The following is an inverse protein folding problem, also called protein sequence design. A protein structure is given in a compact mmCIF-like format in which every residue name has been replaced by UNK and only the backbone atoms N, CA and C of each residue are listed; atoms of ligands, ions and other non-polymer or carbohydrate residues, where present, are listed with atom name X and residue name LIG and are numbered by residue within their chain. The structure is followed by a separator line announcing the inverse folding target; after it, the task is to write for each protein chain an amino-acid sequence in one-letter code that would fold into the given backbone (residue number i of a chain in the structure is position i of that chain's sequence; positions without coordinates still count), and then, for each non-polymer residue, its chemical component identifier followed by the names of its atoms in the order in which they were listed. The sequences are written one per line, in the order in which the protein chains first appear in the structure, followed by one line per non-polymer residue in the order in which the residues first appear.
data_IF_006343586231
#
_entry.id   IF_006343586231
#
_cell.length_a   1.000
_cell.length_b   1.000
_cell.length_c   1.000
_cell.angle_alpha   90.00
_cell.angle_beta   90.00
_cell.angle_gamma   90.00
#
_symmetry.space_group_name_H-M   'P 1'
#
loop_
_entity.id
_entity.type
_entity.pdbx_description
1 polymer ?
#
# COMPACT_ATOMS: atom_id res chain seq x y z
N UNK A 1 20.63 -39.30 22.46
CA UNK A 1 19.89 -38.95 22.95
C UNK A 1 20.40 -37.94 24.07
N UNK A 2 20.83 -36.96 23.20
CA UNK A 2 20.96 -35.67 24.19
C UNK A 2 20.64 -34.21 23.58
N UNK A 3 19.83 -33.65 24.71
CA UNK A 3 19.50 -32.11 23.93
C UNK A 3 19.64 -31.47 23.95
N UNK A 4 20.69 -30.25 23.46
CA UNK A 4 20.98 -29.10 23.60
C UNK A 4 21.28 -28.16 22.56
N UNK A 5 20.59 -27.13 22.12
CA UNK A 5 20.20 -26.26 22.70
C UNK A 5 19.12 -25.18 21.31
N UNK A 6 18.59 -24.73 21.48
CA UNK A 6 17.93 -24.10 20.47
C UNK A 6 19.15 -22.33 19.63
N UNK A 7 18.52 -22.38 18.57
CA UNK A 7 19.42 -21.37 17.93
C UNK A 7 18.86 -20.40 18.54
N UNK A 8 19.49 -19.22 18.94
CA UNK A 8 18.71 -17.91 19.13
C UNK A 8 18.65 -16.68 18.63
N UNK A 9 17.62 -16.84 18.00
CA UNK A 9 17.00 -16.12 17.20
C UNK A 9 16.73 -14.59 17.42
N UNK A 10 17.53 -13.97 18.45
CA UNK A 10 16.66 -12.64 18.94
C UNK A 10 17.24 -11.94 18.07
N UNK A 11 18.32 -11.88 17.84
CA UNK A 11 19.32 -10.59 16.96
C UNK A 11 18.40 -9.92 15.31
N UNK A 12 17.44 -10.94 15.03
CA UNK A 12 16.97 -10.60 13.85
C UNK A 12 15.44 -9.28 13.89
N UNK A 13 15.25 -9.47 15.25
CA UNK A 13 14.14 -8.41 15.61
C UNK A 13 14.48 -7.46 15.73
N UNK A 14 15.93 -6.40 16.23
CA UNK A 14 15.90 -4.96 16.26
C UNK A 14 16.15 -4.42 14.92
N UNK A 15 16.30 -5.03 13.65
CA UNK A 15 16.75 -4.59 12.53
C UNK A 15 14.76 -4.38 12.24
N UNK A 16 14.42 -5.63 12.17
CA UNK A 16 13.12 -5.51 12.08
C UNK A 16 12.17 -4.52 12.36
N UNK A 17 12.53 -4.28 13.67
CA UNK A 17 11.33 -3.26 14.56
C UNK A 17 11.58 -2.17 14.42
N UNK A 18 13.14 -1.19 14.08
CA UNK A 18 12.94 -0.06 13.05
C UNK A 18 12.96 -0.01 12.13
N UNK A 19 12.84 -1.33 11.07
CA UNK A 19 12.09 -1.16 9.37
C UNK A 19 10.40 -1.35 10.00
N UNK A 20 9.92 -1.86 10.87
CA UNK A 20 8.69 -1.80 10.83
C UNK A 20 8.31 -0.33 11.23
N UNK A 21 9.02 0.58 12.41
CA UNK A 21 8.60 1.56 12.64
C UNK A 21 8.42 2.32 11.41
N UNK A 22 9.35 2.42 10.29
CA UNK A 22 9.22 2.88 9.25
C UNK A 22 7.93 2.44 8.34
N UNK A 23 7.84 1.57 8.06
CA UNK A 23 6.75 0.52 7.63
C UNK A 23 5.59 0.86 7.99
N UNK A 24 5.32 1.60 9.15
CA UNK A 24 3.99 2.03 10.21
C UNK A 24 3.10 2.52 9.71
N UNK A 25 3.93 3.48 8.29
CA UNK A 25 3.01 4.51 7.87
C UNK A 25 2.70 4.16 5.91
N UNK A 26 3.79 2.83 5.64
CA UNK A 26 3.05 2.72 4.27
C UNK A 26 3.64 1.32 4.75
N UNK A 27 2.54 0.58 3.98
CA UNK A 27 2.34 -1.47 4.30
C UNK A 27 2.38 -1.42 2.56
N UNK A 28 2.73 -2.57 2.65
CA UNK A 28 2.90 -3.31 1.24
C UNK A 28 1.85 -4.66 1.00
N UNK A 29 0.43 -4.46 1.36
CA UNK A 29 -0.78 -5.66 1.50
C UNK A 29 -1.12 -5.80 0.26
N UNK A 30 -1.31 -7.28 -0.06
CA UNK A 30 -2.03 -7.92 -1.30
C UNK A 30 -3.83 -7.35 -1.42
N UNK A 31 -4.23 -7.55 -2.42
CA UNK A 31 -5.56 -7.40 -2.39
C UNK A 31 -6.50 -7.90 -1.33
N UNK A 32 -6.02 -9.14 -0.86
CA UNK A 32 -7.21 -9.54 -0.18
C UNK A 32 -7.27 -9.30 1.31
N UNK A 33 -6.53 -8.35 1.50
CA UNK A 33 -6.26 -7.51 2.76
C UNK A 33 -7.09 -6.24 2.36
N UNK A 34 -7.22 -5.80 1.83
CA UNK A 34 -7.55 -4.39 0.86
C UNK A 34 -9.13 -4.72 0.73
N UNK A 35 -9.78 -6.14 0.62
CA UNK A 35 -10.82 -6.13 0.20
C UNK A 35 -11.71 -5.70 0.95
N UNK A 36 -11.11 -5.97 2.44
CA UNK A 36 -11.92 -5.69 3.83
C UNK A 36 -12.41 -4.38 3.97
N UNK A 37 -11.19 -3.18 3.74
CA UNK A 37 -11.30 -2.01 3.58
C UNK A 37 -12.37 -1.07 2.59
N UNK A 38 -12.49 -1.87 1.14
CA UNK A 38 -13.01 -1.44 0.46
C UNK A 38 -14.31 -1.94 0.66
N UNK A 39 -15.20 -3.09 1.15
CA UNK A 39 -15.94 -3.62 1.86
C UNK A 39 -16.88 -2.40 2.31
N UNK A 40 -15.64 -1.56 3.42
CA UNK A 40 -16.47 -0.50 4.34
C UNK A 40 -16.29 1.02 3.41
N UNK A 41 -15.90 0.96 2.17
CA UNK A 41 -15.30 2.24 1.09
C UNK A 41 -14.75 3.43 1.70
N UNK A 42 -13.90 2.35 2.38
CA UNK A 42 -12.75 3.45 2.90
C UNK A 42 -11.34 3.52 1.74
N UNK A 43 -11.63 2.48 0.43
CA UNK A 43 -9.85 2.49 -0.25
C UNK A 43 -10.15 3.58 -1.16
N UNK A 44 -8.76 4.23 -1.47
CA UNK A 44 -8.84 5.10 -2.30
C UNK A 44 -7.40 5.22 -2.99
N UNK A 45 -7.37 5.20 -4.28
CA UNK A 45 -6.67 4.87 -5.29
C UNK A 45 -5.72 6.06 -5.63
N UNK A 46 -4.75 5.99 -5.38
CA UNK A 46 -3.59 6.94 -5.82
C UNK A 46 -2.96 6.81 -7.08
N UNK A 47 -2.71 7.62 -7.87
CA UNK A 47 -1.92 7.56 -8.99
C UNK A 47 -0.72 7.40 -8.29
N UNK A 48 0.32 6.79 -9.11
CA UNK A 48 2.13 6.82 -9.14
C UNK A 48 2.80 8.10 -9.21
N UNK A 49 1.87 8.76 -9.85
CA UNK A 49 1.97 10.46 -10.06
C UNK A 49 2.50 10.87 -8.79
N UNK A 50 1.80 10.70 -7.46
CA UNK A 50 1.26 11.17 -6.43
C UNK A 50 1.99 10.43 -5.16
N UNK A 51 2.91 11.21 -4.12
CA UNK A 51 3.22 10.80 -3.55
C UNK A 51 1.87 9.87 -2.67
N UNK A 52 2.47 8.78 -2.09
CA UNK A 52 1.40 8.40 -1.00
C UNK A 52 1.54 8.76 0.43
N UNK A 53 2.82 9.53 0.82
CA UNK A 53 2.98 10.49 2.00
C UNK A 53 2.35 11.57 1.91
N UNK A 54 2.35 12.40 0.63
CA UNK A 54 1.80 13.46 0.45
C UNK A 54 -0.26 13.69 0.51
N UNK A 55 -0.28 12.47 -0.57
CA UNK A 55 -1.89 11.80 -0.15
C UNK A 55 -2.40 12.02 1.47
N UNK A 56 -1.42 10.84 2.05
CA UNK A 56 -1.89 10.59 3.52
C UNK A 56 -1.71 12.28 4.52
N UNK A 57 -0.56 12.98 3.96
CA UNK A 57 -0.74 14.12 4.97
C UNK A 57 -1.62 14.86 4.73
N UNK A 58 -2.17 15.08 3.34
CA UNK A 58 -3.33 16.12 2.92
C UNK A 58 -4.76 15.16 3.49
N UNK A 59 -4.99 13.98 3.46
CA UNK A 59 -6.12 13.51 4.09
C UNK A 59 -6.13 13.28 5.88
N UNK A 60 -4.87 13.69 6.60
CA UNK A 60 -4.89 13.70 7.39
C UNK A 60 -5.12 15.18 7.82
N UNK A 61 -4.80 16.17 7.16
CA UNK A 61 -4.86 17.54 7.56
C UNK A 61 -6.43 18.02 6.81
N UNK A 62 -7.45 17.19 6.35
CA UNK A 62 -8.41 17.47 5.48
C UNK A 62 -8.61 18.56 4.65
N UNK A 63 -7.34 18.75 3.85
CA UNK A 63 -7.47 19.58 2.83
C UNK A 63 -8.22 19.14 1.86
N UNK A 64 -9.67 19.50 2.19
CA UNK A 64 -10.89 19.24 0.91
C UNK A 64 -10.39 20.09 -0.50
N UNK A 65 -9.85 20.93 -0.36
CA UNK A 65 -9.45 22.05 -1.79
C UNK A 65 -8.27 21.07 -2.10
N UNK A 66 -7.38 20.31 -1.37
CA UNK A 66 -6.43 19.26 -2.11
C UNK A 66 -6.93 18.31 -2.96
N UNK A 67 -7.79 17.79 -2.29
CA UNK A 67 -7.95 16.50 -2.06
C UNK A 67 -9.29 16.81 -3.17
N UNK A 68 -9.92 18.16 -3.83
CA UNK A 68 -10.77 18.26 -4.83
C UNK A 68 -9.67 18.08 -6.00
N UNK A 69 -8.68 18.81 -6.20
CA UNK A 69 -7.92 19.22 -7.32
C UNK A 69 -7.52 17.31 -7.52
N UNK A 70 -7.13 16.52 -6.89
CA UNK A 70 -6.76 15.39 -7.43
C UNK A 70 -7.86 14.45 -8.07
N UNK A 71 -8.36 14.69 -6.88
CA UNK A 71 -9.97 14.10 -7.67
C UNK A 71 -10.48 14.60 -9.29
N UNK A 72 -10.42 15.63 -9.45
CA UNK A 72 -10.64 16.62 -10.36
C UNK A 72 -9.54 15.99 -11.78
N UNK A 73 -8.55 15.98 -11.48
CA UNK A 73 -7.19 15.78 -11.86
C UNK A 73 -6.79 14.02 -12.27
N UNK A 74 -8.23 13.41 -11.81
CA UNK A 74 -7.81 11.62 -11.79
C UNK A 74 -6.49 11.14 -11.21
N UNK A 75 -6.00 11.99 -10.29
CA UNK A 75 -4.74 11.65 -9.67
C UNK A 75 -5.23 11.21 -8.34
N UNK A 76 -6.36 10.80 -7.66
CA UNK A 76 -7.22 10.41 -6.42
C UNK A 76 -8.32 10.26 -6.77
N UNK A 77 -8.40 8.90 -6.84
CA UNK A 77 -10.10 7.98 -7.27
C UNK A 77 -10.22 7.13 -6.00
N UNK A 78 -11.56 6.96 -6.04
CA UNK A 78 -12.10 5.97 -5.10
C UNK A 78 -11.88 4.58 -6.04
N UNK A 79 -11.68 3.46 -5.59
CA UNK A 79 -11.68 2.04 -6.49
C UNK A 79 -12.88 1.71 -6.88
N UNK A 80 -13.21 1.75 -7.83
CA UNK A 80 -14.98 0.81 -8.41
C UNK A 80 -15.02 -0.32 -7.96
N UNK A 81 -15.67 -0.76 -8.33
CA UNK A 81 -16.22 -2.36 -8.06
C UNK A 81 -15.41 -2.94 -9.52
N UNK A 82 -15.39 -2.39 -10.42
CA UNK A 82 -14.51 -2.71 -11.33
C UNK A 82 -13.28 -2.91 -11.48
N UNK A 83 -12.46 -1.98 -10.73
CA UNK A 83 -11.27 -1.85 -10.53
C UNK A 83 -10.95 -3.00 -9.45
N UNK A 84 -11.49 -3.57 -8.14
CA UNK A 84 -11.57 -4.27 -7.22
C UNK A 84 -11.74 -5.77 -7.63
N UNK A 85 -12.27 -5.69 -9.20
CA UNK A 85 -12.44 -7.01 -9.44
C UNK A 85 -10.95 -7.60 -10.44
N UNK A 86 -10.74 -6.72 -11.07
CA UNK A 86 -9.43 -6.52 -11.68
C UNK A 86 -8.48 -7.02 -10.49
N UNK A 87 -8.46 -6.14 -9.69
CA UNK A 87 -7.03 -6.45 -8.89
C UNK A 87 -7.84 -7.86 -7.89
N UNK A 88 -8.87 -8.42 -7.39
CA UNK A 88 -9.11 -9.79 -7.85
C UNK A 88 -8.30 -10.76 -8.31
N UNK A 89 -8.46 -10.41 -9.88
CA UNK A 89 -8.15 -11.16 -10.48
C UNK A 89 -6.20 -11.41 -10.95
N UNK A 90 -5.82 -10.67 -10.58
CA UNK A 90 -4.66 -10.23 -10.41
C UNK A 90 -3.73 -10.38 -9.37
N UNK A 91 -4.32 -10.28 -8.18
CA UNK A 91 -3.60 -10.17 -6.77
C UNK A 91 -2.29 -9.28 -7.09
N UNK A 92 -2.60 -8.02 -7.19
CA UNK A 92 -1.01 -7.18 -7.14
C UNK A 92 -1.11 -6.68 -6.04
N UNK A 93 0.26 -6.50 -5.66
CA UNK A 93 0.80 -5.88 -4.70
C UNK A 93 0.76 -4.69 -4.91
N UNK A 94 0.00 -4.03 -3.63
CA UNK A 94 -0.05 -2.45 -3.09
C UNK A 94 0.19 -2.25 -2.54
N UNK A 95 0.82 -0.77 -2.70
CA UNK A 95 1.51 0.05 -1.47
C UNK A 95 0.26 0.83 -0.94
N UNK A 96 0.46 0.83 0.89
CA UNK A 96 -0.94 0.75 0.85
C UNK A 96 -0.95 1.78 2.42
N UNK A 97 -1.16 3.47 2.58
CA UNK A 97 -1.30 3.86 3.62
C UNK A 97 -2.46 4.18 4.56
N UNK A 98 -2.81 4.02 5.67
CA UNK A 98 -4.30 3.90 6.74
C UNK A 98 -4.14 5.50 6.95
N UNK A 99 -4.76 5.95 6.67
CA UNK A 99 -4.99 7.62 7.43
C UNK A 99 -6.70 7.59 7.99
N UNK A 100 -6.29 7.06 9.15
CA UNK A 100 -8.02 7.03 9.33
C UNK A 100 -8.97 8.28 9.46
N UNK A 101 -9.89 7.91 9.00
CA UNK A 101 -10.63 6.32 8.80
C UNK A 101 -10.11 5.72 7.10
N UNK A 102 -9.33 6.20 6.48
CA UNK A 102 -9.44 6.51 4.98
C UNK A 102 -8.43 5.23 4.93
N UNK A 103 -8.04 4.16 3.86
CA UNK A 103 -6.66 3.44 3.12
C UNK A 103 -6.13 3.95 1.57
N UNK A 104 -5.41 4.98 2.04
CA UNK A 104 -4.61 5.22 0.29
C UNK A 104 -4.15 4.01 0.03
N UNK A 105 -4.35 3.54 -1.54
CA UNK A 105 -3.58 2.38 -2.43
C UNK A 105 -3.02 2.96 -3.25
N UNK A 106 -1.60 2.19 -3.84
CA UNK A 106 -1.19 3.01 -5.26
C UNK A 106 -0.38 1.26 -5.05
N UNK A 107 -0.90 0.99 -6.58
CA UNK A 107 -0.27 -0.15 -7.83
C UNK A 107 1.34 0.26 -7.89
N UNK A 108 2.15 -0.61 -7.26
CA UNK A 108 3.62 -0.75 -7.34
C UNK A 108 3.49 -1.21 -8.50
N UNK A 109 3.87 0.33 -9.39
CA UNK A 109 5.20 -0.37 -10.96
C UNK A 109 5.43 -1.24 -10.78
N UNK A 110 4.90 -2.61 -11.31
CA UNK A 110 5.89 -3.90 -11.45
C UNK A 110 7.38 -3.16 -12.45
N UNK A 111 8.25 -3.02 -11.52
CA UNK A 111 9.51 -2.50 -11.83
C UNK A 111 9.55 -3.34 -13.30
N UNK A 112 10.04 -2.35 -13.95
CA UNK A 112 10.09 -3.16 -15.84
C UNK A 112 11.33 -4.30 -16.04
N UNK A 113 11.41 -5.26 -14.83
CA UNK A 113 12.32 -6.47 -15.31
C UNK A 113 11.86 -7.21 -16.13
N UNK A 114 11.78 -6.96 -17.46
CA UNK A 114 11.70 -8.03 -18.66
C UNK A 114 11.46 -7.17 -19.99
N UNK A 115 12.39 -6.59 -20.43
CA UNK A 115 12.93 -6.48 -21.65
C UNK A 115 14.73 -5.99 -21.79
N UNK A 116 15.27 -6.89 -21.86
CA UNK A 116 16.72 -7.13 -22.09
C UNK A 116 17.04 -8.32 -22.30
N UNK A 117 16.28 -9.16 -22.42
CA UNK A 117 16.15 -10.19 -23.02
C UNK A 117 16.50 -10.19 -24.42
N UNK A 118 16.80 -9.89 -25.40
CA UNK A 118 16.57 -9.99 -26.84
C UNK A 118 18.13 -10.72 -27.71
N UNK A 119 17.82 -11.73 -28.35
CA UNK A 119 18.44 -12.48 -29.13
C UNK A 119 19.99 -12.55 -29.81
#
# INVERSE_FOLDING_TARGET
MTEEKPIDTRQLEDSAELSARLNSETAILAWSELVRHFARGVVIHVSLELDLVEAAACMARDDTQLLQTWLDGGILRRASDDDARDWSSREPEFWCVVTAPWVLVQEKRPDACETLARP
#
